data_IF_442279426605
#
_entry.id   IF_442279426605
#
_cell.length_a   1.000
_cell.length_b   1.000
_cell.length_c   1.000
_cell.angle_alpha   90.00
_cell.angle_beta   90.00
_cell.angle_gamma   90.00
#
_symmetry.space_group_name_H-M   'P 1'
#
loop_
_entity.id
_entity.type
_entity.pdbx_description
1 polymer ?
#
# COMPACT_ATOMS: atom_id res chain seq x y z
N UNK A 1 5.22 -23.33 3.05
CA UNK A 1 6.82 -23.39 2.69
C UNK A 1 6.98 -21.83 2.74
N UNK A 2 7.64 -21.02 3.28
CA UNK A 2 8.11 -19.50 3.44
C UNK A 2 9.15 -19.54 2.77
N UNK A 3 9.48 -18.83 1.13
CA UNK A 3 10.10 -18.48 0.90
C UNK A 3 11.14 -17.28 1.66
N UNK A 4 12.24 -17.99 2.30
CA UNK A 4 13.05 -16.68 3.02
C UNK A 4 13.87 -15.80 1.48
N UNK A 5 13.19 -14.77 1.32
CA UNK A 5 14.06 -14.04 0.27
C UNK A 5 15.58 -13.91 0.75
N UNK A 6 16.69 -13.98 0.64
CA UNK A 6 17.36 -14.01 0.64
C UNK A 6 18.28 -12.79 -0.12
N UNK A 7 18.32 -11.74 1.02
CA UNK A 7 19.03 -10.35 0.41
C UNK A 7 20.28 -10.53 0.38
N UNK A 8 21.42 -10.58 -0.68
CA UNK A 8 22.85 -10.62 -0.54
C UNK A 8 23.78 -9.42 0.14
N UNK A 9 24.69 -9.70 1.24
CA UNK A 9 25.33 -9.02 1.73
C UNK A 9 25.63 -7.78 0.94
N UNK A 10 25.72 -7.57 -0.09
CA UNK A 10 27.01 -6.55 -1.07
C UNK A 10 25.31 -5.72 -0.67
N UNK A 11 24.11 -6.38 -1.23
CA UNK A 11 22.89 -5.06 -0.68
C UNK A 11 22.87 -4.67 0.14
N UNK A 12 23.02 -5.31 1.14
CA UNK A 12 22.87 -4.87 2.61
C UNK A 12 23.70 -3.81 2.71
N UNK A 13 25.17 -3.48 2.77
CA UNK A 13 26.05 -2.90 2.88
C UNK A 13 25.14 -1.35 1.58
N UNK A 14 25.20 -1.43 0.50
CA UNK A 14 24.09 -0.51 -0.46
C UNK A 14 23.38 0.30 0.26
N UNK A 15 22.50 -0.42 0.70
CA UNK A 15 20.96 0.24 2.12
C UNK A 15 21.62 0.65 3.14
N UNK A 16 22.20 -0.01 3.90
CA UNK A 16 23.21 0.74 4.73
C UNK A 16 23.88 2.16 4.25
N UNK A 17 24.66 2.81 3.16
CA UNK A 17 25.14 3.83 2.49
C UNK A 17 23.52 4.69 1.95
N UNK A 18 22.64 4.13 1.53
CA UNK A 18 21.28 4.40 1.43
C UNK A 18 20.95 5.51 2.83
N UNK A 19 20.50 4.62 3.49
CA UNK A 19 20.09 5.37 4.98
C UNK A 19 21.09 6.54 5.57
N UNK A 20 22.46 6.68 5.38
CA UNK A 20 23.48 7.39 5.33
C UNK A 20 23.57 8.67 4.56
N UNK A 21 23.23 9.08 3.58
CA UNK A 21 23.48 9.59 2.62
C UNK A 21 22.57 10.91 2.80
N UNK A 22 23.17 12.34 2.76
CA UNK A 22 22.48 13.21 3.04
C UNK A 22 22.30 14.31 1.76
N UNK A 23 23.00 14.02 0.29
CA UNK A 23 22.83 14.91 -0.44
C UNK A 23 21.57 14.00 -1.91
N UNK A 24 20.42 15.01 -1.96
CA UNK A 24 19.20 14.51 -2.88
C UNK A 24 19.86 14.02 -4.23
N UNK A 25 21.13 14.49 -4.67
CA UNK A 25 21.45 13.89 -6.13
C UNK A 25 22.20 12.96 -5.82
N UNK A 26 22.83 12.26 -5.24
CA UNK A 26 23.17 11.04 -4.72
C UNK A 26 22.38 9.79 -4.45
N UNK A 27 21.52 10.49 -3.91
CA UNK A 27 19.93 9.74 -4.06
C UNK A 27 19.33 9.40 -5.53
N UNK A 28 19.28 10.25 -6.01
CA UNK A 28 18.54 10.34 -6.98
C UNK A 28 19.21 9.57 -8.39
N UNK A 29 20.82 9.91 -8.04
CA UNK A 29 21.60 8.63 -9.24
C UNK A 29 21.50 7.38 -8.64
N UNK A 30 21.06 7.03 -7.46
CA UNK A 30 20.91 5.67 -6.63
C UNK A 30 19.66 4.93 -7.40
N UNK A 31 18.49 5.85 -7.12
CA UNK A 31 17.47 5.31 -7.44
C UNK A 31 17.38 5.22 -8.99
N UNK A 32 17.46 6.37 -9.98
CA UNK A 32 17.51 5.16 -11.38
C UNK A 32 18.84 4.42 -11.80
N UNK A 33 19.90 4.53 -11.14
CA UNK A 33 20.67 3.00 -11.61
C UNK A 33 20.61 1.70 -10.79
N UNK A 34 19.58 1.39 -9.58
CA UNK A 34 18.78 0.76 -8.69
C UNK A 34 18.12 -0.21 -10.14
N UNK A 35 17.65 0.87 -10.67
CA UNK A 35 16.25 0.36 -11.43
C UNK A 35 16.85 -0.21 -12.76
N UNK A 36 17.96 0.13 -12.94
CA UNK A 36 18.49 -0.43 -14.23
C UNK A 36 19.56 -1.14 -14.29
N UNK A 37 20.01 -2.11 -12.99
CA UNK A 37 20.99 -2.88 -12.30
C UNK A 37 20.45 -4.19 -13.01
N UNK A 38 21.39 -4.97 -14.01
CA UNK A 38 20.72 -6.49 -14.26
C UNK A 38 21.52 -7.57 -13.26
N UNK A 39 22.43 -6.63 -12.19
CA UNK A 39 23.22 -7.75 -11.34
C UNK A 39 22.51 -8.18 -9.86
N UNK A 40 21.22 -7.84 -9.90
CA UNK A 40 20.42 -8.20 -8.52
C UNK A 40 19.36 -8.48 -8.54
N UNK A 41 18.36 -9.36 -8.19
CA UNK A 41 17.36 -9.71 -8.43
C UNK A 41 15.89 -8.94 -8.41
N UNK A 42 14.79 -8.71 -8.77
CA UNK A 42 13.76 -7.39 -8.60
C UNK A 42 13.45 -7.20 -7.36
N UNK A 43 13.43 -8.67 -6.72
CA UNK A 43 13.70 -8.30 -5.27
C UNK A 43 14.14 -7.44 -4.11
N UNK A 44 15.42 -7.52 -4.74
CA UNK A 44 17.00 -7.29 -3.97
C UNK A 44 16.47 -5.41 -4.32
N UNK A 45 16.37 -5.00 -6.00
CA UNK A 45 15.84 -3.78 -6.51
C UNK A 45 14.46 -3.25 -6.20
N UNK A 46 13.32 -3.67 -5.37
CA UNK A 46 12.42 -3.49 -4.78
C UNK A 46 13.00 -2.93 -3.59
N UNK A 47 13.94 -3.82 -2.76
CA UNK A 47 14.21 -3.52 -1.60
C UNK A 47 14.93 -2.03 -1.02
N UNK A 48 16.23 -1.95 -1.99
CA UNK A 48 17.26 -1.38 -2.33
C UNK A 48 16.34 -0.07 -2.73
N UNK A 49 15.20 0.18 -3.63
CA UNK A 49 14.56 1.34 -4.12
C UNK A 49 13.49 1.55 -2.89
N UNK A 50 12.97 1.16 -2.40
CA UNK A 50 12.18 1.62 -1.45
C UNK A 50 13.23 2.13 0.23
N UNK A 51 14.16 1.43 0.29
CA UNK A 51 15.41 2.28 0.99
C UNK A 51 15.33 3.84 0.50
N UNK A 52 15.87 3.84 -1.20
CA UNK A 52 15.95 5.37 -1.67
C UNK A 52 14.80 6.35 -1.56
N UNK A 53 13.64 5.74 -1.80
CA UNK A 53 12.45 6.49 -1.68
C UNK A 53 12.28 6.35 -0.27
N UNK A 54 12.37 6.20 0.75
CA UNK A 54 12.04 6.52 2.05
C UNK A 54 13.00 7.82 2.64
N UNK A 55 14.44 7.32 2.53
CA UNK A 55 15.42 8.66 2.57
C UNK A 55 15.18 9.69 1.88
N UNK A 56 14.69 9.61 0.61
CA UNK A 56 14.07 10.70 0.09
C UNK A 56 12.42 11.97 0.65
N UNK A 57 12.01 10.67 1.21
CA UNK A 57 10.28 11.30 1.51
C UNK A 57 10.61 11.81 2.55
N UNK A 58 11.86 11.06 3.42
CA UNK A 58 12.12 11.79 5.21
C UNK A 58 12.82 12.88 5.10
N UNK A 59 13.93 12.99 4.25
CA UNK A 59 15.18 13.98 4.17
C UNK A 59 14.62 15.03 3.53
N UNK A 60 13.93 14.75 2.22
CA UNK A 60 14.05 16.03 1.21
C UNK A 60 12.37 15.89 0.91
N UNK A 61 11.85 16.31 1.23
CA UNK A 61 9.89 16.24 1.39
C UNK A 61 9.36 17.27 -0.02
N UNK A 62 10.10 18.36 0.26
CA UNK A 62 10.13 19.38 -0.17
C UNK A 62 10.32 19.01 -2.14
N UNK A 63 11.07 18.13 -2.08
CA UNK A 63 12.01 17.67 -3.53
C UNK A 63 11.30 16.41 -3.62
N UNK A 64 10.84 15.57 -2.91
CA UNK A 64 10.31 14.08 -3.15
C UNK A 64 8.94 14.13 -4.01
N UNK A 65 8.20 15.42 -4.49
CA UNK A 65 7.33 15.02 -5.27
C UNK A 65 7.99 15.54 -7.30
N UNK A 66 8.87 15.81 -6.80
CA UNK A 66 9.89 16.32 -8.31
C UNK A 66 10.41 14.64 -8.39
N UNK A 67 11.06 14.37 -7.33
CA UNK A 67 11.84 12.68 -7.73
C UNK A 67 10.76 11.59 -8.16
N UNK A 68 10.08 11.30 -7.30
CA UNK A 68 9.41 10.23 -7.01
C UNK A 68 7.84 10.15 -7.44
N UNK A 69 7.23 11.35 -7.75
CA UNK A 69 6.18 11.75 -7.63
C UNK A 69 5.38 11.77 -6.70
N UNK A 70 3.76 11.56 -6.64
CA UNK A 70 3.01 11.86 -5.60
C UNK A 70 3.25 10.74 -4.72
N UNK A 71 2.80 11.22 -3.46
CA UNK A 71 3.02 9.67 -2.34
C UNK A 71 2.02 9.13 -2.09
N UNK A 72 1.28 9.21 -2.82
CA UNK A 72 -0.31 8.27 -3.07
C UNK A 72 -0.10 7.39 -4.42
N UNK A 73 1.18 7.42 -5.62
CA UNK A 73 1.03 6.72 -6.91
C UNK A 73 1.35 4.81 -6.71
N UNK A 74 2.37 4.82 -5.83
CA UNK A 74 1.96 3.63 -5.67
C UNK A 74 0.85 2.51 -5.08
N UNK A 75 0.24 3.41 -4.12
CA UNK A 75 -1.39 2.24 -3.29
C UNK A 75 -2.61 3.25 -4.22
N UNK A 76 -2.22 4.23 -5.05
CA UNK A 76 -3.38 3.98 -6.26
C UNK A 76 -2.92 3.31 -6.90
N UNK A 77 -2.27 3.29 -7.85
CA UNK A 77 -2.03 2.30 -9.10
C UNK A 77 -2.20 0.14 -8.58
N UNK A 78 -1.67 0.16 -7.15
CA UNK A 78 -1.93 -1.07 -6.62
C UNK A 78 -3.59 -1.50 -6.70
N UNK A 79 -4.16 -0.56 -6.12
CA UNK A 79 -5.80 -0.54 -5.76
C UNK A 79 -6.47 -0.34 -6.90
N UNK A 80 -6.23 0.33 -7.93
CA UNK A 80 -6.60 0.64 -9.43
C UNK A 80 -7.06 -1.09 -9.95
N UNK A 81 -5.66 -1.11 -10.00
CA UNK A 81 -5.37 -2.79 -10.64
C UNK A 81 -6.14 -3.66 -10.00
N UNK A 82 -6.37 -3.47 -8.65
CA UNK A 82 -7.15 -4.79 -7.64
C UNK A 82 -8.41 -4.14 -8.13
N UNK A 83 -8.78 -3.37 -7.78
CA UNK A 83 -10.38 -2.49 -8.72
C UNK A 83 -11.03 -3.13 -9.59
N UNK A 84 -9.95 -2.97 -11.00
CA UNK A 84 -10.25 -3.58 -12.26
C UNK A 84 -10.63 -4.94 -12.13
N UNK A 85 -9.73 -5.69 -11.65
CA UNK A 85 -10.12 -7.14 -11.22
C UNK A 85 -11.02 -7.46 -10.62
N UNK A 86 -11.69 -6.74 -9.58
CA UNK A 86 -12.75 -7.26 -8.42
C UNK A 86 -14.01 -7.16 -9.61
N UNK A 87 -14.35 -5.52 -10.01
CA UNK A 87 -15.83 -5.34 -10.67
C UNK A 87 -15.93 -6.23 -12.30
N UNK A 88 -14.95 -7.05 -12.21
CA UNK A 88 -15.13 -8.14 -13.13
C UNK A 88 -15.93 -9.39 -12.31
N UNK A 89 -15.52 -9.79 -11.23
CA UNK A 89 -15.56 -10.83 -10.31
C UNK A 89 -17.40 -10.63 -9.81
N UNK A 90 -17.80 -9.32 -8.95
CA UNK A 90 -18.47 -8.91 -8.63
C UNK A 90 -19.29 -8.17 -9.33
N UNK A 91 -20.72 -8.09 -8.88
CA UNK A 91 -21.90 -6.77 -9.31
C UNK A 91 -21.79 -5.79 -7.70
N UNK A 92 -20.91 -4.77 -8.39
CA UNK A 92 -21.08 -3.39 -7.59
C UNK A 92 -22.00 -2.37 -7.94
N UNK A 93 -23.25 -2.83 -8.27
CA UNK A 93 -24.63 -2.21 -8.87
C UNK A 93 -25.04 -1.37 -7.84
N UNK A 94 -25.18 -2.11 -5.99
CA UNK A 94 -25.69 -2.10 -4.89
C UNK A 94 -24.71 -1.57 -3.91
N UNK A 95 -23.43 -0.87 -4.60
CA UNK A 95 -23.08 -0.52 -3.23
C UNK A 95 -23.19 1.45 -3.34
N UNK A 96 -23.24 1.25 -1.94
CA UNK A 96 -24.03 2.68 -1.49
C UNK A 96 -22.55 3.80 -0.83
N UNK A 97 -21.41 3.44 -1.20
CA UNK A 97 -20.46 4.22 -0.67
C UNK A 97 -19.29 4.68 -2.20
N UNK A 98 -20.13 4.33 -3.16
CA UNK A 98 -19.46 4.71 -4.54
C UNK A 98 -18.31 3.52 -5.19
N UNK A 99 -18.01 3.60 -6.31
CA UNK A 99 -17.52 2.89 -7.08
C UNK A 99 -16.15 3.12 -7.53
N UNK A 100 -14.79 3.29 -6.80
CA UNK A 100 -13.52 3.72 -7.13
C UNK A 100 -12.66 3.66 -5.91
N UNK A 101 -11.49 3.72 -6.53
CA UNK A 101 -10.36 3.77 -5.69
C UNK A 101 -10.52 5.48 -4.64
N UNK A 102 -10.61 5.32 -3.29
CA UNK A 102 -10.74 6.40 -2.68
C UNK A 102 -9.91 6.91 -1.43
N UNK A 103 -9.25 8.00 -1.46
CA UNK A 103 -8.63 8.16 -0.41
C UNK A 103 -9.52 8.87 0.89
N UNK A 104 -8.64 8.19 2.24
CA UNK A 104 -9.02 7.94 3.82
C UNK A 104 -9.28 9.68 4.47
N UNK A 105 -10.54 9.20 5.09
CA UNK A 105 -10.40 10.64 5.85
C UNK A 105 -9.07 10.83 6.99
N UNK A 106 -8.72 9.56 7.30
CA UNK A 106 -6.81 9.54 8.10
C UNK A 106 -5.89 10.58 7.25
N UNK A 107 -5.59 10.38 6.10
CA UNK A 107 -5.10 10.70 4.79
C UNK A 107 -4.78 12.38 4.59
N UNK A 108 -6.70 12.65 4.43
CA UNK A 108 -6.88 14.21 4.20
C UNK A 108 -6.63 14.89 5.70
N UNK A 109 -7.13 14.33 6.96
CA UNK A 109 -6.49 14.98 8.34
C UNK A 109 -5.33 14.73 8.28
N UNK A 110 -4.33 14.77 7.99
CA UNK A 110 -2.91 14.48 7.90
C UNK A 110 -2.65 13.19 9.06
N UNK A 111 -3.49 12.41 9.59
CA UNK A 111 -2.89 11.59 10.82
C UNK A 111 -2.37 10.40 9.81
N UNK A 112 -2.26 10.36 8.72
CA UNK A 112 -1.71 8.88 7.75
C UNK A 112 -0.99 9.72 6.58
N UNK A 113 0.36 9.07 6.62
CA UNK A 113 1.00 9.38 5.03
C UNK A 113 0.43 9.60 3.88
N UNK A 114 -0.06 8.52 3.63
CA UNK A 114 -1.08 7.32 2.69
C UNK A 114 -2.17 6.93 3.55
N UNK A 115 -3.04 6.87 3.04
CA UNK A 115 -4.25 6.29 3.55
C UNK A 115 -5.39 6.34 1.73
N UNK A 116 -5.63 5.53 1.09
CA UNK A 116 -6.54 4.35 -0.13
C UNK A 116 -6.58 3.59 -0.03
N UNK A 117 -8.17 3.59 -0.28
CA UNK A 117 -8.66 2.43 -0.18
C UNK A 117 -9.84 1.91 -1.30
N UNK A 118 -10.47 0.58 -1.45
CA UNK A 118 -11.47 0.26 -1.88
C UNK A 118 -12.50 0.05 -1.00
N UNK A 119 -13.65 -0.27 -1.05
CA UNK A 119 -14.72 -0.53 0.29
C UNK A 119 -16.00 -0.59 -0.52
N UNK A 120 -17.22 -1.70 -0.29
CA UNK A 120 -18.41 -2.10 -0.19
C UNK A 120 -18.97 -2.24 0.42
N UNK A 121 -20.42 -1.42 0.51
CA UNK A 121 -21.50 -1.36 1.67
C UNK A 121 -23.00 -1.78 1.08
N UNK A 122 -23.26 -2.48 1.89
CA UNK A 122 -24.97 -3.20 1.24
C UNK A 122 -25.80 -2.28 2.11
N UNK A 123 -27.23 -2.36 1.38
CA UNK A 123 -28.46 -1.90 1.95
C UNK A 123 -28.68 -2.22 3.36
N UNK A 124 -28.43 -3.44 3.80
CA UNK A 124 -28.31 -4.79 4.98
C UNK A 124 -27.38 -3.41 6.47
N UNK A 125 -26.05 -2.66 5.73
CA UNK A 125 -25.07 -2.02 6.43
C UNK A 125 -24.32 -2.50 6.79
N UNK A 126 -23.70 -3.79 6.29
CA UNK A 126 -22.94 -4.59 6.33
C UNK A 126 -21.73 -3.87 4.87
N UNK A 127 -20.25 -3.28 5.75
CA UNK A 127 -19.39 -2.87 4.96
C UNK A 127 -17.94 -3.96 4.85
N UNK A 128 -17.32 -3.82 3.68
CA UNK A 128 -16.20 -4.19 3.60
C UNK A 128 -14.98 -3.56 3.54
N UNK A 129 -14.03 -3.20 3.49
CA UNK A 129 -12.66 -2.63 2.92
C UNK A 129 -11.64 -3.10 2.67
N UNK A 130 -10.43 -2.37 1.22
CA UNK A 130 -9.31 -3.03 1.32
C UNK A 130 -8.63 -1.29 1.26
N UNK A 131 -8.01 -1.38 2.25
CA UNK A 131 -7.27 -0.23 2.18
C UNK A 131 -5.48 -0.43 2.25
N UNK A 132 -4.62 0.38 1.89
CA UNK A 132 -3.34 0.42 1.60
C UNK A 132 -3.09 2.05 2.40
N UNK A 133 -2.26 1.07 3.71
CA UNK A 133 -1.80 2.36 4.23
C UNK A 133 -0.25 2.26 4.76
N UNK A 134 -0.31 3.96 5.40
CA UNK A 134 1.74 4.34 5.29
C UNK A 134 1.12 5.52 6.43
N UNK A 135 1.27 4.85 7.71
CA UNK A 135 1.18 5.94 9.09
C UNK A 135 2.11 6.95 8.74
N UNK A 136 3.76 6.99 8.62
CA UNK A 136 4.75 7.88 8.56
C UNK A 136 5.59 7.95 7.10
N UNK A 137 5.89 8.87 6.25
CA UNK A 137 6.86 8.33 5.49
C UNK A 137 7.86 7.70 5.44
N UNK A 138 8.55 7.23 6.94
CA UNK A 138 9.86 6.22 7.27
C UNK A 138 8.98 5.10 7.96
N UNK A 139 7.59 4.71 7.71
CA UNK A 139 7.34 3.61 7.98
C UNK A 139 7.11 2.43 6.42
N UNK A 140 6.94 1.27 6.66
CA UNK A 140 6.80 0.12 5.55
C UNK A 140 5.56 0.29 5.42
N UNK A 141 4.93 0.75 4.41
CA UNK A 141 3.47 0.60 3.91
C UNK A 141 2.59 -1.19 4.21
N UNK A 142 1.47 -1.04 4.11
CA UNK A 142 0.63 -2.21 5.05
C UNK A 142 -0.60 -1.90 4.32
N UNK A 143 -1.20 -3.23 4.21
CA UNK A 143 -2.55 -3.33 3.22
C UNK A 143 -3.48 -3.75 4.49
N UNK A 144 -4.48 -3.23 4.82
CA UNK A 144 -5.85 -3.55 5.82
C UNK A 144 -7.14 -3.84 5.03
N UNK A 145 -7.62 -5.08 5.91
CA UNK A 145 -8.82 -5.18 5.70
C UNK A 145 -9.91 -4.89 6.49
N UNK A 146 -11.38 -5.25 6.48
CA UNK A 146 -11.84 -4.61 7.44
C UNK A 146 -13.05 -4.88 6.85
N UNK A 147 -13.77 -5.84 7.73
CA UNK A 147 -15.43 -6.48 7.80
C UNK A 147 -15.88 -6.00 8.74
N UNK A 148 -17.45 -5.33 8.59
CA UNK A 148 -18.06 -4.52 9.38
C UNK A 148 -19.65 -4.64 9.22
N UNK A 149 -20.28 -4.29 10.31
CA UNK A 149 -22.18 -3.72 10.23
C UNK A 149 -21.95 -2.40 10.60
N UNK A 150 -22.21 -0.83 9.78
CA UNK A 150 -22.12 0.40 10.37
C UNK A 150 -22.88 0.76 11.81
N UNK A 151 -22.45 1.05 12.61
CA UNK A 151 -23.05 1.54 13.60
C UNK A 151 -22.14 1.44 14.89
N UNK A 152 -22.37 2.13 15.69
CA UNK A 152 -21.49 2.10 17.28
C UNK A 152 -21.89 1.10 17.46
N UNK A 153 -22.73 0.35 17.88
CA UNK A 153 -23.35 -0.72 18.51
C UNK A 153 -22.21 -1.69 18.03
N UNK A 154 -22.18 -1.92 17.12
CA UNK A 154 -21.56 -3.29 16.22
C UNK A 154 -20.01 -2.85 15.67
N UNK A 155 -19.22 -1.78 16.69
CA UNK A 155 -17.95 -1.54 16.45
C UNK A 155 -16.91 -2.80 17.51
N UNK A 156 -17.53 -3.16 17.69
CA UNK A 156 -17.38 -5.10 18.69
C UNK A 156 -17.18 -6.07 17.74
N UNK A 157 -17.89 -6.12 16.56
CA UNK A 157 -18.14 -7.31 16.19
C UNK A 157 -17.10 -6.49 15.05
N UNK A 158 -16.52 -5.63 14.90
CA UNK A 158 -15.59 -5.06 13.89
C UNK A 158 -14.21 -6.17 13.41
N UNK A 159 -13.96 -6.63 12.37
CA UNK A 159 -12.73 -7.64 12.30
C UNK A 159 -11.81 -6.54 11.53
N UNK A 160 -10.70 -6.46 11.62
CA UNK A 160 -9.91 -6.04 10.98
C UNK A 160 -8.53 -6.82 10.71
N UNK A 161 -7.80 -7.26 9.90
CA UNK A 161 -6.73 -7.81 9.67
C UNK A 161 -5.43 -7.11 8.75
N UNK A 162 -4.12 -7.06 9.07
CA UNK A 162 -3.23 -6.43 8.34
C UNK A 162 -2.19 -7.30 7.93
N UNK A 163 -1.61 -6.94 6.72
CA UNK A 163 -0.95 -7.35 6.10
C UNK A 163 0.28 -6.44 5.50
N UNK A 164 1.91 -7.32 5.35
CA UNK A 164 2.58 -6.39 4.99
C UNK A 164 2.19 -6.28 3.14
N UNK A 165 2.95 -5.40 2.46
CA UNK A 165 2.43 -5.45 1.02
C UNK A 165 2.71 -6.49 0.03
N UNK A 166 4.06 -7.43 0.91
CA UNK A 166 4.45 -8.62 0.37
C UNK A 166 3.60 -9.78 0.55
N UNK A 167 2.73 -9.33 1.02
CA UNK A 167 1.54 -10.57 1.22
C UNK A 167 -0.02 -10.18 0.44
N UNK A 168 -0.03 -8.96 -0.31
CA UNK A 168 -0.91 -8.45 -1.04
C UNK A 168 -2.22 -9.02 -1.59
N UNK A 169 -2.01 -10.76 -1.82
CA UNK A 169 -2.56 -11.66 -2.54
C UNK A 169 -3.67 -12.95 -1.50
N UNK A 170 -2.98 -12.75 -0.23
CA UNK A 170 -3.52 -13.11 1.23
C UNK A 170 -4.83 -11.86 1.49
N UNK A 171 -4.09 -10.57 1.50
CA UNK A 171 -4.80 -9.27 2.06
C UNK A 171 -6.41 -9.54 0.59
N UNK A 172 -6.02 -9.50 -0.70
CA UNK A 172 -6.87 -9.37 -1.40
C UNK A 172 -8.15 -10.89 -1.37
N UNK A 173 -7.21 -11.77 -1.05
CA UNK A 173 -8.24 -13.40 -0.66
C UNK A 173 -8.85 -13.28 0.09
N UNK A 174 -8.72 -12.51 1.58
CA UNK A 174 -9.40 -12.35 2.76
C UNK A 174 -10.70 -11.29 2.03
N UNK A 175 -10.36 -9.62 1.20
CA UNK A 175 -11.59 -9.26 0.90
C UNK A 175 -11.84 -9.52 -0.33
N UNK A 176 -11.80 -10.57 -0.83
CA UNK A 176 -12.79 -11.27 -1.88
C UNK A 176 -14.10 -12.40 -1.08
N UNK A 177 -13.23 -12.65 -0.15
CA UNK A 177 -14.24 -13.52 0.87
C UNK A 177 -15.45 -12.76 1.56
N UNK A 178 -14.96 -11.88 2.01
CA UNK A 178 -15.93 -10.69 2.58
C UNK A 178 -16.75 -9.78 1.69
N UNK A 179 -16.46 -9.27 0.63
CA UNK A 179 -17.24 -9.03 -0.87
C UNK A 179 -18.17 -10.13 -0.91
N UNK A 180 -17.83 -12.05 -1.10
CA UNK A 180 -18.97 -12.98 -1.39
C UNK A 180 -19.79 -12.47 -0.16
N UNK A 181 -19.03 -12.09 1.53
CA UNK A 181 -20.26 -12.54 2.20
C UNK A 181 -21.25 -11.13 2.08
N UNK A 182 -20.90 -10.03 1.62
CA UNK A 182 -21.28 -8.45 1.73
C UNK A 182 -22.15 -8.46 0.32
N UNK A 183 -21.73 -9.13 -0.54
CA UNK A 183 -22.99 -8.71 -2.20
C UNK A 183 -23.37 -10.29 -2.70
N UNK A 184 -24.74 -10.05 -2.54
CA UNK A 184 -25.37 -10.77 -2.42
C UNK A 184 -26.05 -11.36 -4.21
#
# INVERSE_FOLDING_TARGET
MTNKVNISEKVIKVQQLIEKEEKIKILENWYENIKNHIGISDYEKEYLVSAVEKRIRVKFPNKARKVLGGKSAKAQELLEEIYQSLIKEFDWSQNNVGNKVKVCGSMISGKEFVCWYISYKNNDGYSTGLHFRQKKAEDDPYLDVDYRKVGNEYEKDREVKTFPVQFKDEAINLFRDYLRKVIK
#
